data_IF_450432385212
#
_entry.id   IF_450432385212
#
_cell.length_a   1.000
_cell.length_b   1.000
_cell.length_c   1.000
_cell.angle_alpha   90.00
_cell.angle_beta   90.00
_cell.angle_gamma   90.00
#
_symmetry.space_group_name_H-M   'P 1'
#
loop_
_entity.id
_entity.type
_entity.pdbx_description
1 polymer ?
#
# COMPACT_ATOMS: atom_id res chain seq x y z
N UNK A 1 4.33 -19.99 -2.26
CA UNK A 1 5.12 -19.80 -2.59
C UNK A 1 5.67 -18.77 -3.56
N UNK A 2 6.63 -17.78 -3.79
CA UNK A 2 6.47 -16.81 -4.53
C UNK A 2 7.47 -16.84 -4.81
N UNK A 3 8.21 -16.80 -5.81
CA UNK A 3 9.30 -16.76 -6.36
C UNK A 3 9.45 -15.47 -6.83
N UNK A 4 10.90 -14.74 -5.77
CA UNK A 4 10.92 -13.20 -6.31
C UNK A 4 11.50 -12.66 -7.79
N UNK A 5 11.92 -12.13 -8.44
CA UNK A 5 12.16 -11.36 -9.31
C UNK A 5 13.12 -10.16 -9.39
N UNK A 6 13.96 -9.98 -7.73
CA UNK A 6 14.65 -9.06 -7.70
C UNK A 6 14.54 -7.49 -8.26
N UNK A 7 12.66 -7.37 -7.95
CA UNK A 7 12.21 -6.22 -8.78
C UNK A 7 12.00 -5.71 -10.06
N UNK A 8 12.40 -6.45 -10.52
CA UNK A 8 12.35 -6.67 -12.29
C UNK A 8 10.96 -7.72 -12.76
N UNK A 9 10.00 -7.08 -12.30
CA UNK A 9 8.30 -7.55 -13.04
C UNK A 9 8.94 -7.71 -14.59
N UNK A 10 7.82 -8.87 -15.16
CA UNK A 10 7.21 -8.86 -16.51
C UNK A 10 6.22 -7.79 -17.17
N UNK A 11 6.22 -7.35 -18.04
CA UNK A 11 4.89 -6.56 -18.28
C UNK A 11 3.39 -7.73 -18.31
N UNK A 12 2.22 -7.34 -17.61
CA UNK A 12 1.13 -8.62 -17.80
C UNK A 12 0.73 -8.35 -19.08
N UNK A 13 -0.09 -9.62 -19.38
CA UNK A 13 -0.56 -10.01 -20.95
C UNK A 13 -1.56 -9.17 -21.06
N UNK A 14 -2.19 -9.24 -19.89
CA UNK A 14 -4.17 -8.79 -19.95
C UNK A 14 -4.00 -7.50 -18.82
N UNK A 15 -4.79 -6.97 -18.37
CA UNK A 15 -5.16 -5.71 -17.38
C UNK A 15 -5.23 -6.79 -16.07
N UNK A 16 -4.71 -6.21 -15.07
CA UNK A 16 -4.59 -6.71 -13.59
C UNK A 16 -5.79 -6.47 -12.83
N UNK A 17 -6.43 -7.11 -12.66
CA UNK A 17 -8.04 -7.15 -11.90
C UNK A 17 -7.79 -6.92 -10.83
N UNK A 18 -7.74 -6.23 -9.81
CA UNK A 18 -8.12 -5.32 -8.67
C UNK A 18 -9.18 -6.23 -7.60
N UNK A 19 -10.31 -6.71 -8.19
CA UNK A 19 -11.36 -7.12 -7.42
C UNK A 19 -11.81 -5.86 -6.89
N UNK A 20 -12.59 -5.88 -6.17
CA UNK A 20 -12.99 -5.01 -4.51
C UNK A 20 -11.52 -4.15 -4.06
N UNK A 21 -10.53 -4.64 -4.26
CA UNK A 21 -9.32 -3.66 -3.55
C UNK A 21 -8.74 -2.82 -3.51
N UNK A 22 -9.49 -1.73 -2.67
CA UNK A 22 -8.73 -0.38 -2.89
C UNK A 22 -7.44 0.01 -2.70
N UNK A 23 -6.69 -1.34 -1.78
CA UNK A 23 -5.26 -1.48 -1.22
C UNK A 23 -4.94 -1.89 -2.23
N UNK A 24 -4.89 -2.79 -2.93
CA UNK A 24 -4.17 -3.65 -4.00
C UNK A 24 -3.86 -2.76 -5.00
N UNK A 25 -5.00 -1.90 -6.01
CA UNK A 25 -4.74 -0.92 -6.77
C UNK A 25 -4.10 -0.16 -6.31
N UNK A 26 -4.11 0.51 -5.06
CA UNK A 26 -3.09 1.79 -4.56
C UNK A 26 -1.93 1.48 -4.32
N UNK A 27 -1.70 0.54 -3.85
CA UNK A 27 0.33 -0.28 -3.69
C UNK A 27 0.60 -0.49 -4.70
N UNK A 28 0.05 -1.53 -5.70
CA UNK A 28 0.42 -1.87 -6.80
C UNK A 28 0.64 -0.87 -7.71
N UNK A 29 0.09 0.53 -7.88
CA UNK A 29 0.17 1.74 -8.30
C UNK A 29 1.91 2.36 -8.35
N UNK A 30 1.94 2.45 -6.66
CA UNK A 30 3.58 2.77 -6.64
C UNK A 30 4.44 1.86 -7.18
N UNK A 31 4.36 0.53 -7.26
CA UNK A 31 5.44 -0.42 -7.70
C UNK A 31 5.34 -0.49 -9.20
N UNK A 32 4.55 -0.36 -9.82
CA UNK A 32 4.10 -0.44 -11.33
C UNK A 32 4.52 1.06 -11.80
N UNK A 33 4.33 2.13 -11.40
CA UNK A 33 5.13 3.58 -11.91
C UNK A 33 6.83 3.19 -12.13
N UNK A 34 7.21 2.64 -11.33
CA UNK A 34 8.45 1.98 -11.31
C UNK A 34 8.63 1.09 -12.55
N UNK A 35 8.29 0.86 -13.12
CA UNK A 35 8.50 -0.35 -13.87
C UNK A 35 8.39 -0.65 -15.54
N UNK A 36 9.55 -0.36 -16.42
CA UNK A 36 9.31 0.01 -17.49
C UNK A 36 8.38 -0.84 -19.29
N UNK A 37 7.51 -0.62 -18.49
CA UNK A 37 6.19 -1.45 -19.28
C UNK A 37 4.55 -0.35 -18.89
N UNK A 38 4.27 -0.26 -19.83
CA UNK A 38 2.76 0.36 -18.83
C UNK A 38 1.59 -0.81 -18.96
N UNK A 39 1.02 -0.81 -17.83
CA UNK A 39 -0.46 -1.68 -17.24
C UNK A 39 -1.21 -0.88 -17.32
N UNK A 40 -2.30 -1.47 -16.74
CA UNK A 40 -3.76 -1.08 -17.05
C UNK A 40 -4.64 -2.06 -15.77
N UNK A 41 -4.83 -1.31 -14.77
CA UNK A 41 -5.67 -1.38 -13.55
C UNK A 41 -7.07 -1.21 -13.40
N UNK A 42 -7.64 -2.63 -13.48
CA UNK A 42 -9.17 -2.25 -13.36
C UNK A 42 -9.75 -3.34 -11.92
N UNK A 43 -10.96 -3.11 -11.71
CA UNK A 43 -11.87 -3.59 -10.70
C UNK A 43 -13.16 -3.45 -10.82
N UNK A 44 -13.75 -4.20 -9.53
CA UNK A 44 -15.12 -4.19 -10.02
C UNK A 44 -16.36 -3.28 -10.05
N UNK A 45 -17.52 -2.81 -10.15
CA UNK A 45 -18.36 -2.10 -10.17
C UNK A 45 -18.02 -1.41 -8.81
N UNK A 46 -17.69 -1.60 -7.64
CA UNK A 46 -17.66 -1.18 -6.63
C UNK A 46 -16.45 0.00 -6.55
N UNK A 47 -15.17 -0.68 -6.50
CA UNK A 47 -13.66 0.00 -6.97
C UNK A 47 -14.27 1.11 -8.32
N UNK A 48 -14.37 0.85 -8.82
CA UNK A 48 -14.35 1.67 -9.79
C UNK A 48 -15.00 2.99 -9.99
N UNK A 49 -15.90 3.01 -9.02
CA UNK A 49 -16.58 4.66 -8.32
C UNK A 49 -15.28 5.23 -7.40
N UNK A 50 -14.18 4.82 -6.86
CA UNK A 50 -13.37 5.19 -6.07
C UNK A 50 -12.56 6.17 -6.55
N UNK A 51 -11.86 7.32 -6.28
CA UNK A 51 -11.24 8.52 -7.23
C UNK A 51 -9.82 8.23 -6.71
N UNK A 52 -9.04 7.70 -7.80
CA UNK A 52 -7.66 7.40 -8.02
C UNK A 52 -6.63 8.42 -8.17
N UNK A 53 -7.21 9.92 -7.72
CA UNK A 53 -6.55 11.00 -7.97
C UNK A 53 -5.30 11.15 -6.86
N UNK A 54 -5.68 10.75 -5.80
CA UNK A 54 -4.80 10.94 -4.42
C UNK A 54 -3.42 10.03 -4.44
N UNK A 55 -3.79 8.98 -5.17
CA UNK A 55 -2.06 8.05 -5.81
C UNK A 55 -1.77 8.89 -7.08
N UNK A 56 -2.20 9.06 -7.95
CA UNK A 56 -2.00 9.68 -9.19
C UNK A 56 -1.20 10.80 -8.83
N UNK A 57 -1.85 11.98 -8.11
CA UNK A 57 -0.98 13.24 -8.05
C UNK A 57 0.21 12.65 -7.10
N UNK A 58 1.08 12.16 -6.03
CA UNK A 58 2.05 11.91 -6.05
C UNK A 58 2.74 11.61 -6.77
N UNK A 59 2.47 10.52 -6.75
CA UNK A 59 3.05 9.61 -8.27
C UNK A 59 3.70 10.22 -9.46
N UNK A 60 3.05 11.04 -10.01
CA UNK A 60 2.71 12.23 -10.94
C UNK A 60 4.20 12.79 -10.84
N UNK A 61 4.24 13.47 -9.44
CA UNK A 61 5.31 14.24 -9.14
C UNK A 61 6.70 13.39 -8.58
N UNK A 62 6.48 12.19 -8.70
CA UNK A 62 7.76 11.60 -8.81
C UNK A 62 8.16 11.20 -10.14
N UNK A 63 7.36 11.42 -11.23
CA UNK A 63 7.73 11.50 -12.90
C UNK A 63 7.17 10.35 -13.12
N UNK A 64 5.80 9.46 -12.24
CA UNK A 64 5.23 8.81 -12.99
C UNK A 64 4.38 9.25 -14.10
N UNK A 65 3.64 8.37 -14.98
CA UNK A 65 2.81 8.35 -15.96
C UNK A 65 1.38 8.00 -15.65
N UNK A 66 0.41 8.50 -14.94
CA UNK A 66 -0.85 7.40 -14.48
C UNK A 66 -2.24 8.55 -14.89
N UNK A 67 -3.07 7.94 -15.82
CA UNK A 67 -4.04 8.70 -15.93
C UNK A 67 -5.50 7.60 -15.48
N UNK A 68 -6.40 8.28 -14.95
CA UNK A 68 -7.30 7.37 -15.12
C UNK A 68 -8.04 7.63 -15.88
N UNK A 69 -9.00 6.43 -16.61
CA UNK A 69 -9.66 6.57 -17.79
C UNK A 69 -11.55 7.12 -17.43
N UNK A 70 -11.95 6.43 -16.17
CA UNK A 70 -12.99 6.64 -15.80
C UNK A 70 -13.26 7.97 -15.48
N UNK A 71 -14.46 7.95 -15.23
CA UNK A 71 -15.43 9.12 -14.94
C UNK A 71 -14.88 10.10 -13.44
N UNK A 72 -14.48 11.36 -13.73
CA UNK A 72 -14.12 11.61 -12.49
C UNK A 72 -12.71 10.84 -11.78
N UNK A 73 -11.85 10.60 -12.93
CA UNK A 73 -10.64 10.12 -11.74
C UNK A 73 -10.29 8.96 -11.20
N UNK A 74 -11.38 8.07 -12.06
CA UNK A 74 -11.73 6.61 -11.38
C UNK A 74 -10.91 5.57 -12.15
N UNK A 75 -10.99 4.49 -12.28
CA UNK A 75 -10.85 3.43 -12.71
C UNK A 75 -11.48 3.14 -14.00
N UNK A 76 -10.81 2.62 -15.21
CA UNK A 76 -9.74 1.90 -15.00
C UNK A 76 -8.72 3.34 -15.17
N UNK A 77 -6.83 2.49 -14.24
CA UNK A 77 -6.08 3.02 -14.09
C UNK A 77 -5.49 2.67 -15.10
N UNK A 78 -4.69 3.62 -16.06
CA UNK A 78 -3.53 3.45 -16.81
C UNK A 78 -2.46 4.00 -16.44
N UNK A 79 -1.20 2.83 -16.40
CA UNK A 79 -0.15 3.36 -15.66
C UNK A 79 1.29 2.97 -17.00
N UNK A 80 2.06 4.15 -16.98
CA UNK A 80 3.26 4.18 -18.31
C UNK A 80 4.24 4.16 -17.14
N UNK A 81 4.54 2.93 -16.65
CA UNK A 81 6.07 2.97 -16.15
C UNK A 81 7.29 3.64 -16.06
N UNK A 82 7.81 3.92 -15.26
CA UNK A 82 9.63 4.73 -15.67
C UNK A 82 10.80 4.71 -14.63
N UNK A 83 11.41 5.84 -14.81
CA UNK A 83 12.44 6.33 -13.76
C UNK A 83 11.59 7.27 -12.91
N UNK A 84 11.74 6.70 -11.73
CA UNK A 84 11.08 7.79 -10.27
C UNK A 84 11.91 8.79 -9.98
N UNK A 85 12.11 9.60 -9.01
CA UNK A 85 12.76 10.42 -8.78
C UNK A 85 11.68 11.02 -7.35
N UNK A 86 13.00 10.41 -5.85
CA UNK A 86 12.49 10.71 -4.74
C UNK A 86 12.11 11.99 -4.24
N UNK A 87 11.09 12.62 -3.63
CA UNK A 87 10.30 13.79 -3.47
C UNK A 87 10.31 13.42 -2.11
N UNK A 88 9.80 15.15 -1.48
CA UNK A 88 8.98 15.16 -0.14
C UNK A 88 7.82 15.48 -0.58
N UNK A 89 6.61 14.74 0.36
CA UNK A 89 5.25 14.88 -0.01
C UNK A 89 4.69 15.01 1.02
N UNK A 90 3.61 16.20 1.22
CA UNK A 90 2.80 16.57 2.41
C UNK A 90 1.61 15.99 2.16
N UNK A 91 1.34 14.93 2.82
CA UNK A 91 -0.65 14.07 2.14
C UNK A 91 -1.59 15.06 2.89
N UNK A 92 -2.43 15.75 2.09
CA UNK A 92 -3.27 16.84 2.28
C UNK A 92 -4.48 16.03 3.47
N UNK A 93 -4.45 14.77 3.38
CA UNK A 93 -5.51 13.52 4.18
C UNK A 93 -4.66 12.63 5.40
N UNK A 94 -4.82 12.06 6.77
CA UNK A 94 -4.13 11.12 6.78
C UNK A 94 -4.84 9.80 5.56
N UNK A 95 -3.55 9.26 5.41
CA UNK A 95 -4.39 8.17 4.32
C UNK A 95 -2.79 6.87 4.56
N UNK A 96 -3.00 6.07 5.15
CA UNK A 96 -1.99 5.10 4.96
C UNK A 96 -1.81 4.66 3.73
N UNK A 97 -2.78 3.97 3.06
CA UNK A 97 -3.37 3.68 1.31
C UNK A 97 -2.25 4.20 0.61
N UNK A 98 -2.18 6.00 0.42
CA UNK A 98 -0.98 6.82 -0.31
C UNK A 98 0.26 7.29 0.04
N UNK A 99 0.15 7.08 1.68
CA UNK A 99 1.52 7.08 2.32
C UNK A 99 2.29 5.51 1.73
N UNK A 100 1.87 4.41 1.74
CA UNK A 100 2.56 3.12 1.59
C UNK A 100 2.57 3.33 -0.06
N UNK A 101 1.70 4.30 -1.03
CA UNK A 101 2.34 3.76 -2.45
C UNK A 101 3.21 4.57 -2.93
N UNK A 102 3.34 6.03 -2.03
CA UNK A 102 4.59 6.27 -1.99
C UNK A 102 5.90 5.90 -1.89
N UNK A 103 5.84 5.64 -0.09
CA UNK A 103 6.82 4.42 0.18
C UNK A 103 7.71 2.99 -0.70
N UNK A 104 6.51 2.55 -1.60
CA UNK A 104 6.83 1.63 -2.58
C UNK A 104 7.58 2.18 -4.11
N UNK A 105 6.79 3.21 -4.22
CA UNK A 105 7.07 3.99 -5.22
C UNK A 105 8.63 4.28 -4.64
N UNK A 106 9.34 4.74 -3.82
CA UNK A 106 10.71 5.31 -3.27
C UNK A 106 11.72 4.69 -3.46
N UNK A 107 11.19 3.05 -3.16
CA UNK A 107 11.92 1.97 -3.35
C UNK A 107 12.38 1.68 -4.33
N UNK A 108 12.11 2.13 -5.55
CA UNK A 108 12.97 2.26 -7.19
C UNK A 108 13.63 3.60 -7.38
N UNK A 109 12.80 4.75 -6.79
CA UNK A 109 12.79 5.78 -6.96
C UNK A 109 14.79 6.41 -6.57
N UNK A 110 14.98 7.55 -7.56
CA UNK A 110 16.29 8.01 -7.46
C UNK A 110 16.05 8.91 -5.82
N UNK A 111 17.18 8.75 -5.29
CA UNK A 111 17.03 9.68 -4.02
C UNK A 111 16.12 9.04 -2.92
N UNK A 112 16.16 10.28 -1.99
CA UNK A 112 14.99 10.43 -0.91
C UNK A 112 13.71 10.37 -0.99
N UNK A 113 12.70 9.24 -0.55
CA UNK A 113 11.12 10.22 -0.75
C UNK A 113 10.76 9.96 1.12
N UNK A 114 10.21 10.98 0.98
CA UNK A 114 9.89 11.58 2.74
C UNK A 114 8.07 11.32 2.43
N UNK A 115 7.64 11.03 3.40
CA UNK A 115 6.27 10.85 3.37
C UNK A 115 6.09 11.78 4.22
N UNK A 116 4.91 13.12 4.73
CA UNK A 116 4.68 14.10 6.03
C UNK A 116 2.97 13.49 5.74
N UNK A 117 2.67 13.30 7.16
CA UNK A 117 1.56 12.64 7.43
C UNK A 117 1.00 13.55 8.40
N UNK A 118 -0.37 14.31 7.97
CA UNK A 118 -0.81 15.17 9.19
C UNK A 118 -1.49 14.71 10.32
N UNK A 119 -1.83 13.60 10.13
CA UNK A 119 -2.21 12.60 11.51
C UNK A 119 -1.14 11.08 11.31
N UNK A 120 -0.99 10.02 12.48
CA UNK A 120 -0.50 8.73 12.31
C UNK A 120 -1.52 8.08 11.99
N UNK A 121 -0.77 7.48 10.86
CA UNK A 121 -1.96 6.47 10.21
C UNK A 121 -0.83 4.87 10.70
N UNK A 122 -1.76 4.04 9.93
CA UNK A 122 -1.16 2.68 9.59
C UNK A 122 -0.14 2.40 9.36
N UNK A 123 1.04 1.65 10.16
CA UNK A 123 2.34 1.80 9.69
C UNK A 123 2.86 0.30 9.50
N UNK A 124 1.83 -0.05 8.63
CA UNK A 124 1.75 -2.11 7.82
C UNK A 124 3.15 -1.97 7.47
N UNK A 125 3.15 -0.81 6.32
CA UNK A 125 4.19 -0.93 4.81
C UNK A 125 5.70 -0.56 6.06
N UNK A 126 5.74 0.07 6.46
CA UNK A 126 7.03 0.61 7.24
C UNK A 126 7.56 -0.80 7.81
N UNK A 127 6.74 -1.56 8.97
CA UNK A 127 7.21 -2.55 9.02
C UNK A 127 6.89 -3.67 8.16
N UNK A 128 6.21 -3.81 6.93
CA UNK A 128 6.85 -4.79 6.23
C UNK A 128 8.50 -4.18 6.16
N UNK A 129 8.89 -3.42 5.06
CA UNK A 129 9.84 -3.09 5.08
C UNK A 129 11.02 -2.98 5.48
N UNK A 130 10.71 -2.61 6.89
CA UNK A 130 11.76 -3.52 8.10
C UNK A 130 12.05 -4.66 7.90
N UNK A 131 11.07 -5.76 7.69
CA UNK A 131 10.77 -6.95 8.35
C UNK A 131 11.88 -7.60 7.07
N UNK A 132 11.68 -7.34 6.01
CA UNK A 132 12.46 -6.92 4.86
C UNK A 132 13.89 -6.33 4.47
N UNK A 133 14.47 -6.08 5.42
CA UNK A 133 15.78 -5.49 5.56
C UNK A 133 15.85 -3.65 4.85
N UNK A 134 14.40 -3.35 4.65
CA UNK A 134 14.56 -1.91 3.93
C UNK A 134 14.54 -1.35 4.95
N UNK A 135 15.23 -0.27 5.36
CA UNK A 135 15.14 1.06 6.42
C UNK A 135 14.61 2.25 5.95
N UNK A 136 13.75 2.22 6.86
CA UNK A 136 12.78 3.40 6.75
C UNK A 136 13.34 4.34 8.00
N UNK A 137 13.44 5.70 8.37
CA UNK A 137 13.31 6.62 8.85
C UNK A 137 12.06 7.09 9.30
N UNK A 138 11.72 7.46 10.39
CA UNK A 138 10.71 8.32 11.20
C UNK A 138 11.05 9.00 12.11
N UNK A 139 11.10 10.54 11.88
CA UNK A 139 11.11 11.63 12.39
C UNK A 139 9.65 12.09 12.90
N UNK A 140 9.44 11.85 14.07
CA UNK A 140 7.92 12.52 14.18
C UNK A 140 6.97 12.51 13.47
N UNK A 141 6.13 13.27 12.32
CA UNK A 141 5.22 12.76 11.45
C UNK A 141 5.56 12.74 10.00
N UNK A 142 7.58 12.44 9.93
CA UNK A 142 8.08 12.58 8.54
C UNK A 142 8.49 10.83 8.47
N UNK A 143 8.58 10.10 7.68
CA UNK A 143 8.76 8.60 7.32
C UNK A 143 9.44 9.13 5.96
N UNK A 144 10.48 9.07 6.11
CA UNK A 144 11.74 8.60 4.63
C UNK A 144 12.08 7.54 4.46
N UNK A 145 12.29 6.91 3.18
CA UNK A 145 12.99 5.73 2.33
C UNK A 145 14.32 6.09 1.46
N UNK A 146 15.45 5.45 1.48
CA UNK A 146 16.22 5.74 0.56
C UNK A 146 15.93 4.71 -0.63
N UNK A 147 15.67 5.26 -1.72
CA UNK A 147 16.22 4.39 -2.87
C UNK A 147 16.89 3.93 -3.27
N UNK A 148 16.76 2.67 -4.30
CA UNK A 148 17.70 1.32 -4.47
C UNK A 148 18.34 0.65 -3.30
N UNK A 149 17.22 0.25 -2.28
CA UNK A 149 17.56 -0.66 -1.46
C UNK A 149 16.63 -2.18 -2.01
N UNK A 150 17.74 -3.06 -1.17
CA UNK A 150 17.21 -4.33 -1.76
C UNK A 150 16.55 -4.82 -0.61
N UNK A 151 15.10 -5.58 -0.94
CA UNK A 151 14.44 -6.55 0.02
C UNK A 151 15.40 -7.90 0.57
N UNK A 152 15.92 -8.34 1.67
CA UNK A 152 15.60 -9.63 2.08
C UNK A 152 14.84 -10.61 1.74
N UNK A 153 14.46 -12.07 0.77
CA UNK A 153 13.65 -13.10 1.18
C UNK A 153 13.54 -13.52 2.62
N UNK A 154 12.01 -13.94 3.21
CA UNK A 154 11.62 -14.03 4.25
C UNK A 154 10.91 -15.00 4.17
N UNK A 155 10.65 -15.98 5.40
CA UNK A 155 9.43 -16.69 5.35
C UNK A 155 8.38 -15.87 6.45
N UNK A 156 6.84 -16.17 5.49
CA UNK A 156 6.42 -14.64 6.15
C UNK A 156 4.79 -15.73 6.08
N UNK A 157 4.06 -15.76 7.57
CA UNK A 157 2.86 -16.17 7.20
C UNK A 157 1.80 -15.05 7.36
N UNK A 158 0.73 -14.50 6.60
CA UNK A 158 0.10 -13.57 6.75
C UNK A 158 -0.68 -13.46 7.61
N UNK A 159 -1.24 -12.78 8.74
CA UNK A 159 -2.00 -12.81 9.46
C UNK A 159 -3.60 -12.40 9.20
N UNK A 160 -4.67 -13.13 10.01
CA UNK A 160 -6.04 -12.85 9.46
C UNK A 160 -6.66 -11.04 9.84
N UNK A 161 -7.28 -10.31 9.52
CA UNK A 161 -7.32 -9.14 9.68
C UNK A 161 -7.97 -9.12 10.96
N UNK A 162 -7.85 -8.38 11.82
CA UNK A 162 -8.57 -7.95 13.17
C UNK A 162 -9.65 -7.23 13.13
N UNK A 163 -10.08 -5.93 11.96
CA UNK A 163 -11.34 -6.08 11.40
C UNK A 163 -12.09 -7.17 10.86
N UNK A 164 -11.96 -7.79 10.29
CA UNK A 164 -13.08 -9.13 9.95
C UNK A 164 -12.95 -10.14 11.61
N UNK A 165 -12.40 -9.69 12.31
CA UNK A 165 -11.99 -10.79 13.61
C UNK A 165 -12.76 -9.81 14.61
N UNK A 166 -13.00 -8.64 14.65
CA UNK A 166 -13.76 -7.09 15.66
C UNK A 166 -15.18 -8.21 15.33
N UNK A 167 -16.01 -8.76 13.91
CA UNK A 167 -17.52 -9.07 14.56
C UNK A 167 -17.90 -10.31 15.70
N UNK A 168 -16.54 -10.91 15.73
CA UNK A 168 -16.44 -12.41 16.07
C UNK A 168 -16.12 -12.30 17.81
N UNK A 169 -15.24 -11.00 17.81
CA UNK A 169 -14.91 -10.61 19.27
C UNK A 169 -16.18 -9.86 20.08
N UNK A 170 -17.15 -9.02 19.23
CA UNK A 170 -18.22 -8.24 19.58
C UNK A 170 -19.68 -9.14 19.81
N UNK A 171 -19.55 -10.38 18.93
CA UNK A 171 -20.79 -11.39 19.26
C UNK A 171 -20.18 -12.20 20.86
N UNK A 172 -18.59 -12.76 20.60
CA UNK A 172 -18.43 -12.96 22.38
C UNK A 172 -18.56 -12.69 23.35
N UNK A 173 -18.20 -10.95 23.52
CA UNK A 173 -18.42 -10.19 24.10
C UNK A 173 -20.13 -9.96 24.53
N UNK A 174 -20.69 -10.21 23.69
CA UNK A 174 -22.59 -9.39 24.04
C UNK A 174 -22.90 -10.82 24.76
N UNK A 175 -21.84 -12.38 25.06
CA UNK A 175 -22.53 -13.35 25.70
C UNK A 175 -22.13 -14.12 27.22
N UNK A 176 -22.79 -13.68 27.65
CA UNK A 176 -22.23 -14.03 29.48
C UNK A 176 -21.61 -15.21 29.12
N UNK A 177 -20.65 -15.66 29.64
CA UNK A 177 -19.66 -17.38 29.81
C UNK A 177 -19.20 -17.42 28.43
N UNK A 178 -19.25 -16.44 27.46
CA UNK A 178 -18.98 -17.12 26.00
C UNK A 178 -16.87 -16.93 26.15
N UNK A 179 -17.32 -17.99 25.57
CA UNK A 179 -15.16 -17.98 25.16
C UNK A 179 -14.78 -18.10 23.85
N UNK A 180 -14.09 -17.62 22.81
CA UNK A 180 -13.60 -17.67 21.81
C UNK A 180 -12.21 -17.65 21.72
N UNK A 181 -11.46 -18.20 21.24
CA UNK A 181 -10.42 -18.22 20.33
C UNK A 181 -10.34 -17.74 19.11
N UNK A 182 -9.35 -16.53 18.62
CA UNK A 182 -9.49 -16.66 17.48
C UNK A 182 -7.70 -16.20 16.80
N UNK A 183 -7.09 -17.46 16.29
CA UNK A 183 -5.75 -17.62 16.20
C UNK A 183 -5.28 -17.34 14.67
N UNK A 184 -4.10 -16.39 14.61
CA UNK A 184 -2.96 -15.73 13.87
C UNK A 184 -3.55 -14.54 13.07
N UNK A 185 -4.11 -14.01 14.08
CA UNK A 185 -4.76 -12.30 13.97
C UNK A 185 -3.98 -11.37 14.11
N UNK A 186 -3.42 -10.40 12.96
CA UNK A 186 -2.52 -9.52 13.16
C UNK A 186 -3.04 -8.20 14.38
N UNK A 187 -2.25 -8.28 15.37
CA UNK A 187 -1.70 -7.43 16.05
C UNK A 187 -1.24 -6.28 16.02
N UNK A 188 -1.20 -5.19 15.26
CA UNK A 188 -0.48 -4.09 15.16
C UNK A 188 -0.60 -3.29 16.41
N UNK A 189 -0.40 -2.49 16.75
CA UNK A 189 -0.81 -1.57 17.41
C UNK A 189 -1.76 -0.66 17.21
N UNK A 190 -1.56 0.08 15.98
CA UNK A 190 -2.24 0.93 15.39
C UNK A 190 -3.73 0.39 14.85
N UNK A 191 -3.91 -0.86 15.03
CA UNK A 191 -5.17 -1.44 15.04
C UNK A 191 -6.27 -2.21 15.76
N UNK A 192 -5.44 -2.49 17.03
CA UNK A 192 -6.36 -3.30 18.30
C UNK A 192 -7.22 -2.44 19.44
N UNK A 193 -7.10 -1.31 18.66
CA UNK A 193 -8.07 -0.39 19.44
C UNK A 193 -9.39 -1.05 20.13
N UNK A 194 -9.78 -1.85 19.20
CA UNK A 194 -11.12 -2.81 19.86
C UNK A 194 -10.93 -4.17 20.55
N UNK A 195 -9.84 -3.78 21.30
CA UNK A 195 -9.33 -4.77 22.37
C UNK A 195 -9.00 -3.60 23.41
N UNK A 196 -9.52 -2.84 23.77
CA UNK A 196 -8.93 -1.60 25.05
C UNK A 196 -10.83 -0.95 25.25
#
# INVERSE_FOLDING_TARGET
>A
IVHGTKGRFTAPASEIDCGNSGTTVRLMSGILSAQPFRTHLVGDASLSKRPMRRVIEPLTQMGGRLHADGANGTLPLVIEGGPLTGIRYELPHASAQVKSAILLAGLFASGKTTVVEPAATRDHTERMLEFFQVRTLRNGNEITIQGGQTLESRDFRVPGDISSAAFWLVAAAARPGARLLIDNVGLNPTRTAILR
#
